data_IF_195292782972
#
_entry.id   IF_195292782972
#
_cell.length_a   1.000
_cell.length_b   1.000
_cell.length_c   1.000
_cell.angle_alpha   90.00
_cell.angle_beta   90.00
_cell.angle_gamma   90.00
#
_symmetry.space_group_name_H-M   'P 1'
#
loop_
_entity.id
_entity.type
_entity.pdbx_description
1 polymer ?
#
# COMPACT_ATOMS: atom_id res chain seq x y z
N UNK A 1 15.78 -30.42 -14.38
CA UNK A 1 15.95 -29.42 -14.49
C UNK A 1 16.19 -28.33 -16.03
N UNK A 2 15.70 -28.80 -17.45
CA UNK A 2 16.35 -28.42 -18.37
C UNK A 2 15.67 -28.26 -19.81
N UNK A 3 14.60 -28.25 -19.80
CA UNK A 3 13.28 -27.30 -20.74
C UNK A 3 13.27 -25.88 -21.17
N UNK A 4 13.34 -25.27 -19.94
CA UNK A 4 12.54 -24.04 -19.54
C UNK A 4 13.44 -22.84 -20.35
N UNK A 5 15.08 -23.01 -20.28
CA UNK A 5 16.21 -22.15 -20.19
C UNK A 5 16.04 -22.09 -21.52
N UNK A 6 15.78 -22.91 -22.44
CA UNK A 6 16.10 -23.09 -23.79
C UNK A 6 15.06 -22.16 -24.71
N UNK A 7 13.48 -22.22 -23.98
CA UNK A 7 12.71 -21.41 -24.56
C UNK A 7 12.46 -19.89 -23.69
N UNK A 8 13.81 -19.31 -22.93
CA UNK A 8 13.75 -17.85 -22.17
C UNK A 8 14.10 -17.02 -23.36
N UNK A 9 13.57 -16.28 -23.44
CA UNK A 9 13.65 -14.79 -24.52
C UNK A 9 14.90 -14.16 -23.65
N UNK A 10 15.84 -13.79 -24.97
CA UNK A 10 16.89 -13.00 -24.20
C UNK A 10 16.97 -11.70 -22.74
N UNK A 11 15.85 -10.68 -23.24
CA UNK A 11 15.25 -10.03 -22.67
C UNK A 11 15.00 -10.47 -20.80
N UNK A 12 13.84 -12.12 -21.26
CA UNK A 12 14.06 -12.79 -19.55
C UNK A 12 14.78 -13.04 -19.03
N UNK A 13 16.54 -13.79 -19.55
CA UNK A 13 17.40 -13.78 -19.23
C UNK A 13 18.07 -12.93 -18.89
N UNK A 14 18.19 -11.47 -18.96
CA UNK A 14 19.06 -10.61 -18.61
C UNK A 14 17.95 -10.04 -17.47
N UNK A 15 17.03 -10.33 -17.01
CA UNK A 15 16.42 -10.28 -15.96
C UNK A 15 16.62 -10.84 -15.14
N UNK A 16 16.87 -11.87 -14.91
CA UNK A 16 16.89 -13.61 -14.42
C UNK A 16 18.50 -13.20 -14.15
N UNK A 17 19.60 -13.10 -14.97
CA UNK A 17 20.83 -12.74 -14.15
C UNK A 17 21.00 -11.22 -13.49
N UNK A 18 20.37 -10.60 -13.71
CA UNK A 18 20.60 -9.21 -12.94
C UNK A 18 19.88 -9.40 -11.82
N UNK A 19 18.76 -10.06 -11.46
CA UNK A 19 18.08 -10.33 -9.89
C UNK A 19 19.17 -11.45 -9.21
N UNK A 20 20.17 -12.13 -9.86
CA UNK A 20 21.03 -12.78 -9.65
C UNK A 20 22.52 -12.29 -8.94
N UNK A 21 22.50 -11.48 -9.95
CA UNK A 21 23.44 -10.30 -9.14
C UNK A 21 23.02 -9.65 -7.82
N UNK A 22 21.65 -9.19 -8.44
CA UNK A 22 21.44 -8.27 -7.03
C UNK A 22 21.44 -8.76 -5.40
N UNK A 23 20.81 -10.30 -5.40
CA UNK A 23 20.97 -11.22 -4.47
C UNK A 23 22.20 -11.50 -4.29
N UNK A 24 23.30 -11.59 -4.50
CA UNK A 24 24.38 -12.23 -4.92
C UNK A 24 25.11 -11.40 -3.97
N UNK A 25 25.06 -9.72 -4.67
CA UNK A 25 26.16 -8.74 -4.39
C UNK A 25 25.87 -8.09 -2.67
N UNK A 26 24.98 -8.13 -2.71
CA UNK A 26 24.17 -8.19 -0.93
C UNK A 26 24.13 -6.42 -0.86
N UNK A 27 24.31 -5.93 -1.71
CA UNK A 27 24.88 -4.28 -1.82
C UNK A 27 23.47 -3.57 -2.60
N UNK A 28 23.16 -2.42 -2.09
CA UNK A 28 21.73 -1.81 -2.02
C UNK A 28 22.20 -0.67 -3.76
N UNK A 29 23.73 -0.43 -4.04
CA UNK A 29 23.74 -0.65 -5.92
C UNK A 29 23.26 -1.52 -6.67
N UNK A 30 23.17 -3.15 -6.32
CA UNK A 30 22.49 -3.68 -7.17
C UNK A 30 21.63 -3.95 -7.23
N UNK A 31 20.35 -3.32 -6.60
CA UNK A 31 18.89 -3.38 -6.35
C UNK A 31 18.68 -2.03 -6.76
N UNK A 32 19.23 -1.18 -6.90
CA UNK A 32 19.16 0.56 -7.39
C UNK A 32 19.22 0.73 -8.61
N UNK A 33 19.78 -0.30 -9.78
CA UNK A 33 19.49 -0.43 -10.63
C UNK A 33 18.89 -1.53 -11.62
N UNK A 34 18.03 -1.89 -10.38
CA UNK A 34 17.32 -3.44 -11.36
C UNK A 34 15.84 -2.94 -11.97
N UNK A 35 15.20 -2.02 -11.20
CA UNK A 35 14.03 -1.27 -11.91
C UNK A 35 14.41 -0.63 -12.97
N UNK A 36 15.46 0.13 -13.62
CA UNK A 36 15.48 0.23 -15.05
C UNK A 36 15.64 -0.91 -15.98
N UNK A 37 16.04 -1.84 -15.40
CA UNK A 37 16.22 -3.13 -16.17
C UNK A 37 14.94 -3.75 -16.41
N UNK A 38 14.32 -3.69 -15.36
CA UNK A 38 13.18 -4.38 -15.46
C UNK A 38 11.91 -3.77 -16.25
N UNK A 39 11.77 -2.15 -16.55
CA UNK A 39 11.49 -1.54 -16.77
C UNK A 39 11.81 -1.21 -18.69
N UNK A 40 12.86 -2.07 -19.00
CA UNK A 40 13.15 -2.01 -20.16
C UNK A 40 13.19 -3.15 -20.70
N UNK A 41 13.42 -4.44 -20.07
CA UNK A 41 13.23 -5.52 -20.47
C UNK A 41 12.09 -6.52 -20.35
N UNK A 42 11.08 -5.60 -19.64
CA UNK A 42 9.85 -6.34 -19.05
C UNK A 42 8.54 -5.69 -19.83
N UNK A 43 7.54 -6.28 -20.49
CA UNK A 43 6.46 -5.65 -20.52
C UNK A 43 5.94 -5.20 -19.24
N UNK A 44 4.23 -4.33 -19.07
CA UNK A 44 3.62 -3.94 -17.51
C UNK A 44 2.96 -5.20 -16.89
N UNK A 45 2.40 -6.13 -17.90
CA UNK A 45 1.63 -7.06 -17.35
C UNK A 45 2.79 -8.43 -16.77
N UNK A 46 4.22 -8.13 -17.15
CA UNK A 46 5.25 -9.44 -16.34
C UNK A 46 5.62 -8.59 -15.17
N UNK A 47 5.90 -7.10 -15.46
CA UNK A 47 6.03 -6.47 -14.10
C UNK A 47 5.26 -6.60 -12.80
N UNK A 48 3.87 -6.36 -13.08
CA UNK A 48 3.20 -6.73 -12.66
C UNK A 48 2.58 -8.52 -11.88
N UNK A 49 2.88 -9.30 -12.39
CA UNK A 49 2.94 -10.69 -12.66
C UNK A 49 3.85 -10.87 -11.45
N UNK A 50 5.48 -10.18 -11.17
CA UNK A 50 6.52 -10.28 -10.53
C UNK A 50 5.96 -10.15 -9.39
N UNK A 51 6.19 -8.88 -9.16
CA UNK A 51 5.58 -8.06 -8.05
C UNK A 51 4.42 -8.44 -7.26
N UNK A 52 3.31 -9.60 -7.58
CA UNK A 52 2.70 -10.57 -7.10
C UNK A 52 3.12 -11.73 -6.59
N UNK A 53 3.72 -12.12 -7.56
CA UNK A 53 4.66 -13.34 -7.22
C UNK A 53 5.49 -12.98 -5.51
N UNK A 54 6.12 -11.43 -5.52
CA UNK A 54 7.36 -11.47 -5.01
C UNK A 54 6.48 -11.35 -3.15
N UNK A 55 5.18 -10.21 -3.77
CA UNK A 55 4.79 -10.08 -2.57
C UNK A 55 3.22 -11.21 -1.66
N UNK A 56 2.89 -12.14 -2.42
CA UNK A 56 2.65 -13.37 -2.33
C UNK A 56 4.08 -14.34 -1.48
N UNK A 57 4.77 -14.03 -1.62
CA UNK A 57 6.03 -15.04 -0.85
C UNK A 57 6.71 -14.06 0.61
N UNK A 58 5.72 -12.99 0.61
CA UNK A 58 6.63 -12.55 2.35
C UNK A 58 5.14 -12.85 3.13
N UNK A 59 4.91 -12.68 4.42
CA UNK A 59 4.24 -12.99 5.58
C UNK A 59 2.71 -11.69 5.10
N UNK A 60 1.94 -11.73 5.83
CA UNK A 60 0.61 -10.85 5.47
C UNK A 60 0.83 -9.19 6.13
N UNK A 61 1.34 -9.59 6.83
CA UNK A 61 1.99 -8.00 7.76
C UNK A 61 3.01 -7.35 6.54
N UNK A 62 3.93 -8.15 6.41
CA UNK A 62 5.03 -7.44 5.72
C UNK A 62 4.88 -7.03 4.23
N UNK A 63 4.20 -7.98 3.58
CA UNK A 63 3.19 -7.65 2.33
C UNK A 63 2.82 -6.31 2.39
N UNK A 64 1.95 -6.32 3.43
CA UNK A 64 0.77 -5.26 3.24
C UNK A 64 1.79 -3.64 3.49
N UNK A 65 2.35 -3.99 4.34
CA UNK A 65 3.58 -2.68 4.69
C UNK A 65 4.48 -2.41 3.54
N UNK A 66 4.70 -3.31 2.27
CA UNK A 66 5.62 -3.38 1.19
C UNK A 66 4.97 -2.98 0.00
N UNK A 67 3.54 -2.76 -0.03
CA UNK A 67 2.64 -2.60 -1.05
C UNK A 67 2.10 -1.45 -0.60
N UNK A 68 2.07 -0.79 0.85
CA UNK A 68 1.61 0.61 1.32
C UNK A 68 2.13 1.75 1.11
N UNK A 69 4.18 1.37 0.82
CA UNK A 69 5.31 2.14 0.91
C UNK A 69 4.97 2.98 -0.62
N UNK A 70 4.49 2.41 -1.46
CA UNK A 70 4.16 2.87 -3.03
C UNK A 70 2.42 3.33 -3.28
N UNK A 71 1.75 3.18 -2.74
CA UNK A 71 0.12 3.43 -2.47
C UNK A 71 -0.12 4.71 -1.37
N UNK A 72 -0.27 5.61 -2.15
CA UNK A 72 -0.34 7.11 -1.32
C UNK A 72 -1.71 7.00 -0.72
N UNK A 73 -2.03 6.27 -0.09
CA UNK A 73 -3.26 5.98 0.64
C UNK A 73 -2.96 5.85 1.92
N UNK A 74 -3.31 7.07 2.47
CA UNK A 74 -3.12 7.15 4.24
C UNK A 74 -4.40 6.55 4.32
N UNK A 75 -4.74 5.16 4.27
CA UNK A 75 -5.82 3.71 4.92
C UNK A 75 -5.63 2.26 4.69
N UNK A 76 -5.88 1.39 4.95
CA UNK A 76 -6.47 0.34 4.90
C UNK A 76 -7.00 -0.12 3.37
N UNK A 77 -6.88 -0.97 1.93
CA UNK A 77 -7.68 -0.76 1.25
C UNK A 77 -9.25 -0.71 1.53
N UNK A 78 -9.51 0.12 1.22
CA UNK A 78 -11.27 0.27 1.38
C UNK A 78 -11.93 -0.99 1.50
N UNK A 79 -12.28 -1.63 2.45
CA UNK A 79 -13.46 -3.39 2.39
C UNK A 79 -14.31 -2.66 1.31
N UNK A 80 -14.39 -3.65 0.24
CA UNK A 80 -15.68 -3.57 -0.39
C UNK A 80 -17.17 -3.22 -0.04
N UNK A 81 -17.87 -2.82 0.13
CA UNK A 81 -19.08 -3.50 0.66
C UNK A 81 -19.61 -2.03 2.59
N UNK A 82 -18.17 -1.66 2.72
CA UNK A 82 -18.69 -1.14 4.40
C UNK A 82 -18.37 0.33 4.06
N UNK A 83 -19.59 1.03 4.71
CA UNK A 83 -19.69 2.46 4.92
C UNK A 83 -18.63 2.86 5.37
N UNK A 84 -18.72 4.53 5.20
CA UNK A 84 -17.71 5.50 5.67
C UNK A 84 -17.29 5.33 7.32
N UNK A 85 -18.62 5.58 7.63
CA UNK A 85 -18.71 4.93 9.45
C UNK A 85 -18.41 4.05 9.96
N UNK A 86 -18.46 3.27 9.03
CA UNK A 86 -18.38 1.35 9.86
C UNK A 86 -16.83 1.89 9.82
N UNK A 87 -15.87 2.01 9.03
CA UNK A 87 -14.47 2.21 8.49
C UNK A 87 -14.37 3.15 10.16
N UNK A 88 -14.87 4.25 10.02
CA UNK A 88 -14.32 5.33 11.56
C UNK A 88 -14.22 4.85 12.47
N UNK A 89 -15.01 4.02 12.68
CA UNK A 89 -15.93 3.10 13.87
C UNK A 89 -14.54 2.14 14.18
N UNK A 90 -14.43 1.51 13.39
CA UNK A 90 -13.08 0.33 13.52
C UNK A 90 -11.72 0.98 13.93
N UNK A 91 -11.62 2.01 13.19
CA UNK A 91 -10.39 3.01 13.27
C UNK A 91 -10.11 3.43 14.84
N UNK A 92 -11.40 4.23 15.32
CA UNK A 92 -11.58 4.69 16.35
C UNK A 92 -11.24 3.77 17.54
N UNK A 93 -12.36 2.29 17.31
CA UNK A 93 -12.03 1.07 18.14
C UNK A 93 -10.57 0.42 18.56
N UNK A 94 -9.62 0.65 17.54
CA UNK A 94 -8.19 0.52 17.83
C UNK A 94 -7.22 1.77 18.05
N UNK A 95 -7.94 2.83 18.02
CA UNK A 95 -6.94 4.13 18.54
C UNK A 95 -6.63 4.06 19.82
N UNK A 96 -5.54 4.66 20.12
CA UNK A 96 -5.29 5.49 21.83
C UNK A 96 -6.00 6.60 21.86
N UNK A 97 -6.10 7.03 22.83
CA UNK A 97 -6.69 8.08 23.30
C UNK A 97 -6.33 9.48 22.60
N UNK A 98 -4.69 9.48 22.88
CA UNK A 98 -4.33 10.41 21.88
C UNK A 98 -4.48 10.42 20.86
N UNK A 99 -4.50 9.71 19.99
CA UNK A 99 -4.86 9.25 18.27
C UNK A 99 -6.49 9.72 18.30
N UNK A 100 -7.78 9.34 19.28
CA UNK A 100 -8.79 9.77 19.02
C UNK A 100 -8.92 11.28 19.14
N UNK A 101 -8.24 11.66 19.62
CA UNK A 101 -8.37 13.32 20.03
C UNK A 101 -7.62 14.08 18.76
N UNK A 102 -6.58 13.35 18.39
CA UNK A 102 -5.60 13.74 17.02
C UNK A 102 -6.36 13.54 15.51
N UNK A 103 -7.25 12.59 15.90
CA UNK A 103 -8.29 12.21 14.72
C UNK A 103 -9.74 13.20 14.42
N UNK A 104 -9.81 13.25 15.71
CA UNK A 104 -11.48 13.70 15.67
C UNK A 104 -10.68 15.58 15.29
N UNK A 105 -10.25 16.28 15.79
CA UNK A 105 -9.61 17.34 15.81
C UNK A 105 -9.01 17.70 13.97
N UNK A 106 -7.93 16.53 13.69
CA UNK A 106 -7.70 16.99 12.43
C UNK A 106 -9.13 16.70 11.32
N UNK A 107 -9.68 15.52 11.26
CA UNK A 107 -11.21 15.40 10.29
C UNK A 107 -11.83 16.59 10.57
N UNK A 108 -12.66 17.41 11.65
CA UNK A 108 -13.22 17.96 12.20
C UNK A 108 -13.03 19.17 11.44
N UNK A 109 -11.77 19.97 11.37
CA UNK A 109 -10.94 21.27 10.75
C UNK A 109 -10.69 21.05 9.22
N UNK A 110 -10.61 20.32 8.73
CA UNK A 110 -11.00 19.50 6.65
C UNK A 110 -12.21 19.64 6.42
N UNK A 111 -13.51 19.68 7.23
CA UNK A 111 -14.52 19.72 6.82
C UNK A 111 -15.10 21.17 6.38
N UNK A 112 -16.07 21.57 5.59
CA UNK A 112 -16.85 22.41 4.84
C UNK A 112 -17.25 23.32 5.88
N UNK A 113 -17.34 24.67 5.67
CA UNK A 113 -17.57 25.40 7.36
C UNK A 113 -18.79 25.30 7.57
N UNK A 114 -19.61 25.16 6.85
CA UNK A 114 -20.78 24.87 6.89
C UNK A 114 -21.54 23.48 7.31
N UNK A 115 -20.54 22.55 6.95
CA UNK A 115 -20.45 21.22 7.45
C UNK A 115 -20.07 20.89 9.03
N UNK A 116 -19.39 21.96 9.31
CA UNK A 116 -18.56 22.10 10.54
C UNK A 116 -20.11 22.42 11.78
N UNK A 117 -20.83 23.47 11.21
CA UNK A 117 -21.35 24.18 12.14
C UNK A 117 -22.58 23.62 12.06
N UNK A 118 -23.07 22.80 10.92
CA UNK A 118 -24.20 21.84 11.26
C UNK A 118 -23.67 20.32 11.87
N UNK A 119 -22.53 20.26 12.45
CA UNK A 119 -22.01 18.90 12.99
C UNK A 119 -22.02 19.58 14.47
N UNK A 120 -21.49 20.64 14.99
CA UNK A 120 -21.65 21.76 15.96
C UNK A 120 -23.32 21.47 16.66
N UNK A 121 -23.74 22.01 16.41
CA UNK A 121 -25.68 21.90 16.21
C UNK A 121 -26.00 20.37 16.33
N UNK A 122 -25.71 19.61 15.62
CA UNK A 122 -26.18 18.63 15.98
C UNK A 122 -25.79 17.78 17.79
N UNK A 123 -24.22 17.73 17.60
CA UNK A 123 -23.91 17.09 19.37
C UNK A 123 -25.09 17.69 20.05
N UNK A 124 -24.62 19.56 20.23
CA UNK A 124 -25.77 20.24 21.07
C UNK A 124 -26.58 20.30 21.40
N UNK A 125 -27.82 19.59 20.31
CA UNK A 125 -28.72 19.04 20.18
C UNK A 125 -28.73 17.64 21.52
N UNK A 126 -28.04 17.39 21.30
CA UNK A 126 -27.62 15.71 21.23
C UNK A 126 -27.62 15.93 22.95
N UNK A 127 -26.43 16.70 23.61
CA UNK A 127 -26.25 16.55 24.32
C UNK A 127 -27.46 17.27 25.59
N UNK A 128 -28.24 18.34 24.92
CA UNK A 128 -29.34 18.57 26.09
C UNK A 128 -30.43 18.31 26.26
N UNK A 129 -30.72 16.59 25.93
CA UNK A 129 -31.58 15.44 25.73
C UNK A 129 -31.14 14.33 26.67
#
# INVERSE_FOLDING_TARGET
MSGIFAHARPAHQTVAKSICYALTLEHADGWHALPVILRARLNERERGALACVALRAMDGSNAAFVADLFTDSAGMPAMPMVSKMEEASFWADMATTLELEAYCFATFRRMAPDRQAAFLNFIQRGAAA
#
